data_IF_683739654338
#
_entry.id   IF_683739654338
#
_cell.length_a   1.000
_cell.length_b   1.000
_cell.length_c   1.000
_cell.angle_alpha   90.00
_cell.angle_beta   90.00
_cell.angle_gamma   90.00
#
_symmetry.space_group_name_H-M   'P 1'
#
loop_
_entity.id
_entity.type
_entity.pdbx_description
1 polymer ?
#
# COMPACT_ATOMS: atom_id res chain seq x y z
N UNK A 1 12.46 -7.03 5.70
CA UNK A 1 11.89 -6.69 4.38
C UNK A 1 12.42 -6.77 3.37
N UNK A 2 13.70 -5.82 3.14
CA UNK A 2 14.60 -6.05 2.10
C UNK A 2 15.13 -7.62 1.55
N UNK A 3 15.67 -8.21 2.54
CA UNK A 3 15.99 -9.47 2.59
C UNK A 3 14.93 -10.03 1.79
N UNK A 4 13.55 -10.37 2.55
CA UNK A 4 12.65 -11.09 1.63
C UNK A 4 12.29 -10.87 0.11
N UNK A 5 12.57 -9.52 0.22
CA UNK A 5 12.02 -8.84 -1.53
C UNK A 5 13.27 -9.61 -2.59
N UNK A 6 14.52 -9.38 -1.82
CA UNK A 6 15.73 -10.17 -2.81
C UNK A 6 15.77 -11.41 -3.12
N UNK A 7 15.11 -12.22 -1.88
CA UNK A 7 15.33 -13.53 -1.61
C UNK A 7 14.32 -14.55 -2.56
N UNK A 8 12.99 -14.13 -2.57
CA UNK A 8 11.43 -14.37 -3.40
C UNK A 8 11.25 -13.49 -4.21
N UNK A 9 12.34 -12.25 -4.83
CA UNK A 9 12.52 -11.71 -6.20
C UNK A 9 10.73 -10.93 -6.24
N UNK A 10 10.39 -10.23 -4.80
CA UNK A 10 9.35 -9.83 -4.54
C UNK A 10 9.41 -8.59 -6.01
N UNK A 11 8.47 -8.29 -6.36
CA UNK A 11 8.08 -6.51 -7.05
C UNK A 11 7.30 -5.77 -5.91
N UNK A 12 6.70 -5.71 -5.34
CA UNK A 12 6.46 -5.29 -3.81
C UNK A 12 6.58 -5.70 -2.38
N UNK A 13 6.57 -5.43 -1.28
CA UNK A 13 6.46 -5.94 -0.06
C UNK A 13 6.11 -4.91 1.24
N UNK A 14 5.50 -5.06 2.02
CA UNK A 14 5.07 -4.74 2.87
C UNK A 14 5.26 -4.82 4.01
N UNK A 15 5.23 -4.27 5.90
CA UNK A 15 5.38 -5.10 6.33
C UNK A 15 4.01 -5.25 7.03
N UNK A 16 3.53 -6.71 7.85
CA UNK A 16 2.29 -6.84 8.78
C UNK A 16 1.82 -5.35 9.38
N UNK A 17 0.84 -5.26 10.00
CA UNK A 17 0.27 -4.14 10.55
C UNK A 17 -0.22 -4.88 11.70
N UNK A 18 0.14 -4.30 12.93
CA UNK A 18 -0.63 -4.57 14.16
C UNK A 18 -1.90 -3.95 14.32
N UNK A 19 -2.72 -4.96 14.24
CA UNK A 19 -4.40 -4.69 14.35
C UNK A 19 -4.89 -4.01 15.72
N UNK A 20 -3.91 -4.18 16.86
CA UNK A 20 -4.60 -3.84 17.81
C UNK A 20 -3.99 -2.28 18.17
N UNK A 21 -2.79 -2.31 17.36
CA UNK A 21 -2.28 -0.27 17.74
C UNK A 21 -2.24 0.08 17.03
N UNK A 22 -3.14 -0.23 15.57
CA UNK A 22 -3.27 1.00 14.42
C UNK A 22 -4.58 1.01 14.00
N UNK A 23 -4.76 1.98 13.34
CA UNK A 23 -5.95 1.91 12.32
C UNK A 23 -5.41 0.84 10.82
N UNK A 24 -6.65 0.36 10.64
CA UNK A 24 -5.95 -0.49 9.68
C UNK A 24 -7.24 -0.61 8.72
N UNK A 25 -6.72 -0.13 7.22
CA UNK A 25 -7.94 0.32 6.06
C UNK A 25 -8.15 -1.69 5.89
N UNK A 26 -7.48 -2.48 5.75
CA UNK A 26 -7.87 -3.72 5.16
C UNK A 26 -7.34 -5.13 6.11
N UNK A 27 -8.33 -5.96 6.15
CA UNK A 27 -7.78 -6.78 7.13
C UNK A 27 -6.60 -8.09 6.74
N UNK A 28 -6.21 -8.05 5.23
CA UNK A 28 -5.20 -8.94 4.37
C UNK A 28 -3.63 -8.02 5.22
N UNK A 29 -3.94 -7.30 5.78
CA UNK A 29 -2.35 -6.14 5.81
C UNK A 29 -2.24 -6.51 7.65
N UNK A 30 -2.90 -7.55 8.04
CA UNK A 30 -2.98 -7.32 9.51
C UNK A 30 -1.77 -8.62 9.89
N UNK A 31 -1.11 -8.27 10.99
CA UNK A 31 -0.27 -9.31 11.58
C UNK A 31 -1.20 -10.54 11.48
N UNK A 32 -0.18 -11.67 11.47
CA UNK A 32 -0.65 -12.73 11.61
C UNK A 32 0.46 -13.76 12.82
N UNK A 33 -0.16 -13.56 13.88
CA UNK A 33 0.49 -14.56 15.10
C UNK A 33 0.67 -15.91 15.05
N UNK A 34 0.27 -16.33 13.96
CA UNK A 34 0.81 -17.68 13.59
C UNK A 34 2.28 -17.82 13.19
N UNK A 35 2.99 -18.99 13.13
CA UNK A 35 4.20 -19.27 12.75
C UNK A 35 4.34 -18.64 11.07
N UNK A 36 3.87 -17.89 11.04
CA UNK A 36 3.67 -17.38 9.47
C UNK A 36 4.60 -15.98 9.27
N UNK A 37 5.85 -16.11 8.49
CA UNK A 37 6.83 -15.09 8.40
C UNK A 37 6.72 -14.19 7.09
N UNK A 38 5.96 -14.64 5.99
CA UNK A 38 5.26 -14.13 4.69
C UNK A 38 4.06 -14.77 4.32
N UNK A 39 3.18 -14.08 3.69
CA UNK A 39 2.14 -14.14 2.75
C UNK A 39 2.26 -13.05 1.62
N UNK A 40 1.82 -13.89 0.49
CA UNK A 40 1.79 -13.40 -0.95
C UNK A 40 0.16 -13.14 -0.92
N UNK A 41 -0.15 -11.72 -1.28
CA UNK A 41 -0.94 -11.10 -1.59
C UNK A 41 -1.25 -10.70 -2.81
N UNK A 42 -2.77 -10.26 -3.24
CA UNK A 42 -2.98 -9.44 -4.01
C UNK A 42 -3.46 -8.44 -4.36
N UNK A 43 -3.18 -7.59 -3.42
CA UNK A 43 -3.76 -6.32 -2.70
C UNK A 43 -2.69 -5.95 -1.34
N UNK A 44 -2.41 -5.12 -1.45
CA UNK A 44 -1.36 -3.95 -0.62
C UNK A 44 -1.49 -2.91 -0.19
N UNK A 45 -1.92 -2.22 1.05
CA UNK A 45 -2.19 -0.72 1.70
C UNK A 45 -1.27 0.40 1.50
N UNK A 46 -1.32 1.18 0.37
CA UNK A 46 -0.66 2.23 0.09
C UNK A 46 -0.23 3.09 1.87
N UNK A 47 0.91 2.41 2.75
CA UNK A 47 1.73 3.14 3.69
C UNK A 47 3.44 2.76 3.86
N UNK A 48 3.60 1.65 3.18
CA UNK A 48 5.08 1.50 3.85
C UNK A 48 5.00 0.36 2.91
N UNK A 49 4.64 0.48 1.79
CA UNK A 49 5.25 -0.49 0.69
C UNK A 49 6.80 -0.38 0.75
N UNK A 50 7.57 -1.43 -0.12
CA UNK A 50 9.02 -1.11 -0.55
C UNK A 50 8.61 -1.78 -2.22
N UNK A 51 9.01 -0.94 -2.87
CA UNK A 51 9.09 -1.59 -4.28
C UNK A 51 10.37 -1.79 -4.76
N UNK A 52 10.36 -2.74 -5.75
CA UNK A 52 11.86 -3.56 -6.62
C UNK A 52 11.83 -2.15 -7.45
N UNK A 53 12.57 -2.04 -7.80
CA UNK A 53 13.49 -0.60 -8.74
C UNK A 53 12.16 -0.59 -10.21
N UNK A 54 11.83 -1.92 -10.22
CA UNK A 54 11.31 -1.66 -11.62
C UNK A 54 10.16 -1.75 -11.37
N UNK A 55 9.49 -2.32 -10.13
CA UNK A 55 7.87 -2.16 -9.95
C UNK A 55 7.45 -0.41 -9.59
N UNK A 56 8.52 0.32 -8.99
CA UNK A 56 8.81 1.71 -8.79
C UNK A 56 8.45 2.73 -10.17
N UNK A 57 9.53 2.16 -11.16
CA UNK A 57 9.41 3.07 -12.18
C UNK A 57 8.14 2.72 -13.11
N UNK A 58 7.45 1.84 -12.99
CA UNK A 58 6.10 0.93 -13.52
C UNK A 58 5.31 2.19 -13.21
N UNK A 59 5.00 2.12 -11.64
CA UNK A 59 4.39 2.90 -10.76
C UNK A 59 4.13 4.40 -10.98
N UNK A 60 5.24 4.88 -11.12
CA UNK A 60 5.91 6.01 -10.89
C UNK A 60 5.84 6.46 -12.63
N UNK A 61 5.46 6.02 -13.49
CA UNK A 61 5.37 6.18 -14.78
C UNK A 61 3.45 6.42 -15.17
N UNK A 62 2.93 5.46 -14.32
CA UNK A 62 1.24 5.81 -14.37
C UNK A 62 0.82 7.00 -13.18
N UNK A 63 1.82 6.95 -12.32
CA UNK A 63 1.77 8.20 -11.23
C UNK A 63 1.37 9.74 -11.34
N UNK A 64 0.18 9.87 -11.07
CA UNK A 64 -0.83 11.16 -11.11
C UNK A 64 -0.80 11.85 -10.10
N UNK A 65 -0.18 13.03 -9.26
CA UNK A 65 -0.33 13.75 -8.33
C UNK A 65 -1.80 14.20 -8.00
N UNK A 66 -2.47 14.07 -9.18
CA UNK A 66 -4.10 13.93 -8.41
C UNK A 66 -4.51 12.95 -7.38
N UNK A 67 -4.50 11.86 -7.96
CA UNK A 67 -4.44 10.55 -6.98
C UNK A 67 -4.28 10.48 -5.78
N UNK A 68 -3.24 11.69 -5.01
CA UNK A 68 -2.71 11.26 -3.84
C UNK A 68 -4.14 11.15 -2.75
N UNK A 69 -3.98 10.29 -1.53
CA UNK A 69 -4.68 10.01 -1.08
C UNK A 69 -6.16 9.16 -1.29
N UNK A 70 -6.07 8.78 -2.56
CA UNK A 70 -7.20 7.22 -2.46
C UNK A 70 -6.88 6.77 -4.33
N UNK A 71 -6.83 5.90 -4.83
CA UNK A 71 -6.25 5.00 -5.86
C UNK A 71 -4.93 4.56 -6.03
N UNK A 72 -4.12 5.28 -5.44
CA UNK A 72 -2.74 4.68 -5.27
C UNK A 72 -2.23 2.96 -5.11
N UNK A 73 -3.22 2.89 -4.65
CA UNK A 73 -3.23 1.35 -4.33
C UNK A 73 -3.89 0.02 -5.10
N UNK A 74 -5.19 0.47 -5.76
CA UNK A 74 -4.97 0.18 -7.44
C UNK A 74 -4.07 0.74 -8.15
N UNK A 75 -3.36 1.94 -8.58
CA UNK A 75 -2.71 1.56 -9.78
C UNK A 75 -1.32 1.06 -9.47
N UNK A 76 -0.81 0.61 -8.17
CA UNK A 76 0.12 0.05 -7.75
C UNK A 76 0.09 -1.46 -8.16
N UNK A 77 -0.95 -2.25 -8.13
CA UNK A 77 -1.16 -3.60 -9.23
C UNK A 77 -1.64 -3.61 -10.40
N UNK A 78 -2.13 -2.10 -11.13
CA UNK A 78 -2.05 -1.85 -12.25
C UNK A 78 -1.48 -1.68 -12.88
N UNK A 79 -0.49 -1.38 -12.83
CA UNK A 79 0.77 -0.74 -13.27
C UNK A 79 2.00 -1.67 -13.55
N UNK A 80 2.21 -2.80 -12.30
CA UNK A 80 2.92 -3.65 -12.28
C UNK A 80 2.63 -5.01 -12.36
N UNK A 81 1.24 -5.01 -12.45
CA UNK A 81 0.75 -6.38 -13.01
C UNK A 81 -0.10 -7.13 -12.42
N UNK A 82 -1.29 -7.26 -12.73
CA UNK A 82 -2.13 -8.15 -12.14
C UNK A 82 -2.27 -9.36 -11.84
N UNK A 83 -1.39 -10.62 -12.68
CA UNK A 83 -1.78 -11.59 -12.40
C UNK A 83 -0.75 -12.41 -11.74
N UNK A 84 0.29 -11.90 -11.26
CA UNK A 84 1.22 -12.35 -10.20
C UNK A 84 0.91 -12.78 -9.20
N UNK A 85 0.57 -13.65 -9.16
CA UNK A 85 0.34 -14.65 -7.48
C UNK A 85 1.34 -14.77 -6.05
N UNK A 86 2.44 -14.09 -6.96
CA UNK A 86 3.90 -14.38 -6.39
C UNK A 86 4.77 -13.27 -5.84
N UNK A 87 4.21 -11.99 -6.55
CA UNK A 87 5.02 -10.86 -6.92
C UNK A 87 4.55 -9.67 -5.50
N UNK A 88 3.48 -10.08 -4.72
CA UNK A 88 3.41 -9.02 -3.64
C UNK A 88 3.51 -9.77 -2.33
N UNK A 89 3.71 -8.88 -0.87
CA UNK A 89 3.71 -10.20 0.02
C UNK A 89 3.25 -8.92 1.31
N UNK A 90 2.59 -9.55 2.44
CA UNK A 90 3.12 -8.84 3.93
C UNK A 90 3.83 -9.88 4.44
N UNK A 91 5.01 -8.98 4.69
CA UNK A 91 6.03 -9.79 6.17
C UNK A 91 5.31 -9.37 7.35
N UNK A 92 5.44 -10.82 7.87
CA UNK A 92 4.91 -11.04 9.45
C UNK A 92 5.92 -10.47 10.31
N UNK A 93 6.96 -11.12 10.32
CA UNK A 93 8.60 -10.75 10.54
C UNK A 93 9.24 -9.12 11.29
N UNK A 94 8.30 -8.07 9.75
CA UNK A 94 8.19 -7.14 10.23
C UNK A 94 6.87 -6.06 10.54
N UNK A 95 6.80 -5.94 11.68
CA UNK A 95 5.44 -5.60 12.10
C UNK A 95 5.39 -4.09 12.18
N UNK A 96 4.84 -3.47 11.77
CA UNK A 96 4.80 -1.34 11.59
C UNK A 96 3.08 -1.60 12.23
N UNK A 97 3.52 -0.22 12.96
CA UNK A 97 2.39 0.67 13.74
C UNK A 97 1.79 1.55 12.74
N UNK A 98 0.13 1.77 12.58
CA UNK A 98 0.05 3.09 12.44
C UNK A 98 -0.52 3.80 13.45
N UNK A 99 -0.49 4.66 13.71
CA UNK A 99 -1.05 5.14 14.92
C UNK A 99 -2.36 5.73 14.59
N UNK A 100 -3.61 5.63 15.90
CA UNK A 100 -4.76 6.02 15.86
C UNK A 100 -4.98 7.39 15.99
N UNK A 101 -3.73 8.17 16.96
CA UNK A 101 -3.71 9.35 17.22
C UNK A 101 -2.82 10.23 16.02
N UNK A 102 -3.65 11.27 15.13
CA UNK A 102 -2.65 11.97 14.40
C UNK A 102 -3.08 13.25 14.43
N UNK A 103 -1.83 14.08 14.85
CA UNK A 103 -1.79 15.67 15.39
C UNK A 103 -2.71 15.88 16.43
N UNK A 104 -2.87 16.67 17.54
CA UNK A 104 -3.22 17.60 18.39
C UNK A 104 -4.16 18.10 18.09
N UNK A 105 -4.54 18.63 16.36
CA UNK A 105 -5.27 19.33 15.71
C UNK A 105 -6.56 18.26 15.67
N UNK A 106 -6.61 17.03 15.62
CA UNK A 106 -7.63 16.06 14.94
C UNK A 106 -7.65 16.08 13.69
N UNK A 107 -7.04 16.87 12.94
CA UNK A 107 -7.20 17.05 11.66
C UNK A 107 -6.31 15.67 10.70
N UNK A 108 -6.53 14.99 10.07
CA UNK A 108 -5.93 14.37 9.17
C UNK A 108 -4.88 14.98 7.89
N UNK A 109 -3.64 14.60 7.53
CA UNK A 109 -3.18 15.65 6.55
C UNK A 109 -3.73 15.44 5.36
N UNK A 110 -3.99 14.43 4.85
CA UNK A 110 -5.11 14.91 3.28
C UNK A 110 -6.25 15.66 3.54
N UNK A 111 -6.97 16.78 4.30
CA UNK A 111 -7.24 17.87 4.12
C UNK A 111 -6.76 18.60 3.82
N UNK A 112 -4.78 18.58 3.90
CA UNK A 112 -4.46 19.62 3.56
C UNK A 112 -4.49 19.88 1.77
N UNK A 113 -4.94 18.61 1.33
CA UNK A 113 -5.15 18.32 -0.66
C UNK A 113 -6.30 19.25 -0.62
N UNK A 114 -6.50 19.77 -1.62
CA UNK A 114 -7.69 20.61 -2.07
C UNK A 114 -8.47 19.42 -2.72
N UNK A 115 -9.76 19.35 -2.61
CA UNK A 115 -10.62 18.29 -2.99
C UNK A 115 -10.91 17.16 -2.21
N UNK A 116 -10.02 16.88 -1.27
CA UNK A 116 -9.64 15.75 -0.47
C UNK A 116 -11.34 14.87 -0.43
N UNK A 117 -12.40 15.55 -0.28
CA UNK A 117 -13.78 14.76 -0.34
C UNK A 117 -14.33 14.16 -1.32
N UNK A 118 -13.51 15.13 -2.86
CA UNK A 118 -13.83 14.21 -3.94
C UNK A 118 -13.14 13.77 -4.51
N UNK A 119 -11.61 12.39 -3.71
CA UNK A 119 -10.53 11.68 -4.39
C UNK A 119 -11.34 10.74 -5.01
N UNK A 120 -12.03 10.25 -4.72
CA UNK A 120 -12.77 8.94 -5.34
C UNK A 120 -13.13 8.90 -6.76
N UNK A 121 -13.54 10.28 -7.15
CA UNK A 121 -14.15 10.62 -8.57
C UNK A 121 -12.92 10.78 -8.87
N UNK A 122 -12.06 11.96 -8.19
CA UNK A 122 -10.59 11.77 -9.14
C UNK A 122 -10.12 10.21 -9.93
N UNK A 123 -10.10 9.57 -8.54
CA UNK A 123 -9.47 8.05 -9.25
C UNK A 123 -10.44 7.13 -10.11
N UNK A 124 -11.43 7.50 -10.52
CA UNK A 124 -12.76 7.08 -11.39
C UNK A 124 -12.02 7.67 -12.63
N UNK A 125 -12.09 8.92 -12.79
CA UNK A 125 -11.83 9.74 -13.71
C UNK A 125 -10.12 9.49 -14.45
N UNK A 126 -9.40 8.94 -13.20
CA UNK A 126 -8.00 9.19 -13.96
C UNK A 126 -8.23 7.36 -14.36
N UNK A 127 -8.81 6.45 -13.74
CA UNK A 127 -8.86 4.90 -14.14
C UNK A 127 -9.32 4.52 -15.19
N UNK A 128 -10.52 5.70 -15.93
CA UNK A 128 -10.96 5.65 -17.14
C UNK A 128 -9.72 5.28 -18.25
N UNK A 129 -8.58 6.24 -18.24
CA UNK A 129 -8.28 6.42 -18.89
C UNK A 129 -6.35 6.15 -19.02
N UNK A 130 -6.51 4.61 -18.18
CA UNK A 130 -5.54 3.94 -18.19
C UNK A 130 -5.39 2.47 -18.08
#
# INVERSE_FOLDING_TARGET
MFEYTRKFNLKISMPSVDAHRSVLSHFVTAHQYANISMTYVNFLEVNSMLFSQQALRQFLSKYDNRIIGFGGDYLTFCATGYDAERDYAVIHDVIAVNPKVRESTGKRELHKLHDWDKRKDVWKNYAEKI
#
